data_IF_618838226507
#
_entry.id   IF_618838226507
#
_cell.length_a   1.000
_cell.length_b   1.000
_cell.length_c   1.000
_cell.angle_alpha   90.00
_cell.angle_beta   90.00
_cell.angle_gamma   90.00
#
_symmetry.space_group_name_H-M   'P 1'
#
loop_
_entity.id
_entity.type
_entity.pdbx_description
1 polymer ?
#
# COMPACT_ATOMS: atom_id res chain seq x y z
N UNK A 1 -16.31 5.40 2.97
CA UNK A 1 -14.80 4.95 4.01
C UNK A 1 -13.60 4.57 2.55
N UNK A 2 -12.67 4.63 2.43
CA UNK A 2 -11.67 4.26 1.90
C UNK A 2 -11.43 3.16 1.67
N UNK A 3 -11.26 1.81 0.45
CA UNK A 3 -11.53 0.55 0.60
C UNK A 3 -10.20 0.34 -0.46
N UNK A 4 -9.51 -0.82 -0.21
CA UNK A 4 -8.12 -1.45 -1.09
C UNK A 4 -8.92 -2.69 -1.76
N UNK A 5 -8.41 -3.07 -2.75
CA UNK A 5 -9.14 -3.89 -3.34
C UNK A 5 -7.95 -4.46 -4.48
N UNK A 6 -8.33 -6.11 -4.63
CA UNK A 6 -7.15 -6.58 -5.52
C UNK A 6 -8.03 -6.03 -7.24
N UNK A 7 -7.03 -5.37 -8.25
CA UNK A 7 -7.18 -4.93 -9.03
C UNK A 7 -7.32 -6.40 -10.20
N UNK A 8 -7.70 -7.33 -9.75
CA UNK A 8 -7.75 -8.31 -10.26
C UNK A 8 -9.10 -9.06 -10.03
N UNK A 9 -9.55 -8.43 -9.24
CA UNK A 9 -10.48 -9.35 -8.33
C UNK A 9 -11.82 -8.38 -8.57
N UNK A 10 -11.84 -7.08 -8.09
CA UNK A 10 -13.04 -5.72 -8.08
C UNK A 10 -12.21 -4.68 -8.84
N UNK A 11 -13.04 -3.91 -9.71
CA UNK A 11 -12.96 -2.40 -10.54
C UNK A 11 -12.30 -1.61 -9.55
N UNK A 12 -11.44 -0.94 -9.23
CA UNK A 12 -11.19 0.28 -8.22
C UNK A 12 -11.34 1.29 -8.89
N UNK A 13 -12.14 2.41 -8.18
CA UNK A 13 -11.65 4.03 -8.94
C UNK A 13 -10.37 4.42 -9.07
N UNK A 14 -9.42 4.44 -8.20
CA UNK A 14 -7.90 5.27 -8.22
C UNK A 14 -6.70 3.51 -8.14
N UNK A 15 -6.12 4.04 -9.09
CA UNK A 15 -4.87 2.75 -9.13
C UNK A 15 -3.78 3.34 -8.25
N UNK A 16 -3.34 2.85 -7.22
CA UNK A 16 -2.06 3.35 -6.19
C UNK A 16 -0.93 2.24 -6.68
N UNK A 17 -0.79 1.95 -7.57
CA UNK A 17 1.28 0.94 -7.90
C UNK A 17 1.93 1.93 -8.39
N UNK A 18 2.70 0.99 -8.89
CA UNK A 18 3.89 1.80 -9.31
C UNK A 18 3.48 2.17 -10.86
N UNK A 19 3.66 3.48 -11.35
CA UNK A 19 3.52 3.69 -12.47
C UNK A 19 5.56 3.81 -13.59
N UNK A 20 5.22 3.08 -14.20
CA UNK A 20 5.83 3.61 -15.20
C UNK A 20 6.26 4.64 -16.27
N UNK A 21 5.45 4.87 -16.38
CA UNK A 21 5.13 6.65 -17.18
C UNK A 21 5.40 7.81 -16.92
N UNK A 22 4.02 7.81 -15.31
CA UNK A 22 3.96 9.09 -14.36
C UNK A 22 5.13 8.77 -13.21
N UNK A 23 6.30 9.57 -12.86
CA UNK A 23 6.45 10.29 -11.58
C UNK A 23 5.87 10.15 -10.60
N UNK A 24 4.68 11.26 -11.08
CA UNK A 24 4.06 11.63 -9.61
C UNK A 24 3.17 10.30 -9.30
N UNK A 25 2.88 9.47 -8.17
CA UNK A 25 2.14 8.37 -8.39
C UNK A 25 1.88 7.85 -7.01
N UNK A 26 1.18 7.36 -6.30
CA UNK A 26 0.72 6.55 -5.24
C UNK A 26 1.66 5.53 -4.99
N UNK A 27 2.21 4.87 -5.25
CA UNK A 27 3.57 3.97 -5.39
C UNK A 27 4.28 3.82 -4.64
N UNK A 28 4.28 2.66 -3.58
CA UNK A 28 5.10 2.55 -2.48
C UNK A 28 6.48 2.17 -2.65
N UNK A 29 7.85 2.80 -2.69
CA UNK A 29 9.13 2.70 -3.29
C UNK A 29 10.12 1.78 -2.49
N UNK A 30 9.63 1.16 -1.56
CA UNK A 30 10.39 0.33 -0.87
C UNK A 30 9.76 -1.17 -2.10
N UNK A 31 10.25 -2.38 -1.78
CA UNK A 31 10.29 -3.44 -2.32
C UNK A 31 10.85 -4.42 -1.61
N UNK A 32 10.52 -5.73 -1.40
CA UNK A 32 11.31 -6.89 -1.43
C UNK A 32 11.70 -7.79 -2.48
N UNK A 33 12.96 -8.20 -1.94
CA UNK A 33 13.41 -8.93 -4.11
C UNK A 33 13.15 -10.12 -4.46
N UNK A 34 12.34 -10.92 -3.72
CA UNK A 34 11.55 -12.07 -3.98
C UNK A 34 10.73 -11.33 -5.34
N UNK A 35 10.43 -10.58 -5.44
CA UNK A 35 9.92 -9.95 -6.78
C UNK A 35 10.23 -9.26 -8.10
N UNK A 36 10.47 -9.86 -8.91
CA UNK A 36 11.40 -9.26 -10.25
C UNK A 36 10.34 -8.11 -10.61
N UNK A 37 10.09 -7.09 -9.52
CA UNK A 37 10.23 -5.35 -10.51
C UNK A 37 11.54 -4.62 -9.72
N UNK A 38 12.46 -4.33 -10.76
CA UNK A 38 12.89 -3.25 -11.11
C UNK A 38 12.63 -1.57 -10.53
N UNK A 39 11.31 -1.39 -10.39
CA UNK A 39 10.55 -0.16 -9.91
C UNK A 39 10.49 0.28 -8.85
N UNK A 40 11.03 -0.23 -8.02
CA UNK A 40 11.53 0.45 -6.05
C UNK A 40 12.71 0.75 -6.05
N UNK A 41 12.84 1.54 -5.44
CA UNK A 41 14.22 2.26 -4.41
C UNK A 41 15.13 1.51 -3.72
N UNK A 42 14.50 1.02 -3.07
CA UNK A 42 14.71 0.64 -1.93
C UNK A 42 14.27 -0.56 -1.48
N UNK A 43 15.42 -1.53 -1.12
CA UNK A 43 15.24 -2.91 -0.72
C UNK A 43 15.13 -3.05 0.68
N UNK A 44 14.28 -3.98 1.15
CA UNK A 44 13.78 -4.50 2.38
C UNK A 44 13.84 -5.56 2.92
N UNK A 45 13.81 -6.33 4.08
CA UNK A 45 14.33 -7.61 4.34
C UNK A 45 12.57 -8.63 3.96
N UNK A 46 11.65 -7.39 4.22
CA UNK A 46 10.08 -8.30 4.27
C UNK A 46 9.00 -7.12 4.39
N UNK A 47 7.66 -7.91 3.80
CA UNK A 47 6.87 -6.92 3.43
C UNK A 47 6.11 -6.08 4.49
N UNK A 48 6.31 -6.47 6.04
CA UNK A 48 5.99 -5.84 6.92
C UNK A 48 7.13 -4.99 7.40
N UNK A 49 8.58 -4.99 6.88
CA UNK A 49 9.00 -4.04 7.14
C UNK A 49 8.78 -2.65 5.53
N UNK A 50 8.51 -3.12 4.96
CA UNK A 50 8.40 -2.43 3.89
C UNK A 50 7.04 -1.66 4.02
N UNK A 51 6.09 -1.82 4.62
CA UNK A 51 5.00 -1.53 4.72
C UNK A 51 4.98 -0.05 6.26
N UNK A 52 6.01 -0.57 6.98
CA UNK A 52 6.36 0.05 8.01
C UNK A 52 7.38 1.30 7.40
N UNK A 53 8.46 1.01 6.54
CA UNK A 53 9.20 1.93 5.91
C UNK A 53 8.61 2.97 5.34
N UNK A 54 7.35 2.39 4.73
CA UNK A 54 6.68 3.24 3.75
C UNK A 54 5.67 4.07 4.74
N UNK A 55 5.32 3.73 5.80
CA UNK A 55 4.76 4.61 6.86
C UNK A 55 5.82 6.01 7.71
N UNK A 56 6.88 5.55 7.77
CA UNK A 56 8.18 6.28 8.20
C UNK A 56 8.53 6.98 7.07
N UNK A 57 8.49 6.75 5.69
CA UNK A 57 8.80 7.92 4.70
C UNK A 57 7.41 9.10 4.65
N UNK A 58 6.24 8.39 4.96
CA UNK A 58 5.31 9.09 4.70
C UNK A 58 5.40 10.39 5.94
N UNK A 59 5.76 9.95 7.37
CA UNK A 59 6.12 10.99 8.34
C UNK A 59 6.92 11.70 7.82
N UNK A 60 8.32 11.34 7.51
CA UNK A 60 9.58 12.31 7.17
C UNK A 60 9.97 11.53 8.41
N UNK A 61 10.17 10.57 8.90
CA UNK A 61 10.49 9.97 10.42
C UNK A 61 11.68 9.20 9.86
N UNK A 62 12.23 8.71 8.67
CA UNK A 62 12.50 8.26 8.05
C UNK A 62 12.91 8.06 6.52
N UNK A 63 14.02 8.19 5.95
CA UNK A 63 13.86 7.71 4.22
C UNK A 63 13.69 8.83 3.94
N UNK A 64 14.17 10.20 4.20
CA UNK A 64 13.67 11.65 4.37
C UNK A 64 14.18 11.93 2.80
N UNK A 65 15.16 11.33 2.41
CA UNK A 65 16.27 11.37 1.32
C UNK A 65 15.78 10.95 -0.10
N UNK A 66 14.43 9.71 0.02
CA UNK A 66 14.33 8.52 -0.83
C UNK A 66 12.97 9.56 -1.63
N UNK A 67 12.88 9.73 -2.70
CA UNK A 67 11.92 10.29 -3.56
C UNK A 67 11.19 11.34 -2.73
N UNK A 68 11.37 12.70 -2.07
CA UNK A 68 11.37 13.36 -1.16
C UNK A 68 10.13 14.86 -2.34
N UNK A 69 10.31 14.66 -3.41
CA UNK A 69 9.11 15.27 -4.61
C UNK A 69 7.73 14.76 -4.74
N UNK A 70 8.65 13.39 -4.61
CA UNK A 70 7.07 12.62 -4.96
C UNK A 70 6.41 12.04 -3.11
N UNK A 71 6.98 12.00 -2.68
CA UNK A 71 6.61 12.06 -0.83
C UNK A 71 5.91 13.08 -0.55
N UNK A 72 6.22 14.71 -1.08
CA UNK A 72 5.62 15.79 -0.87
C UNK A 72 4.22 15.80 -1.57
N UNK A 73 4.16 15.63 -3.13
CA UNK A 73 3.15 14.81 -3.77
C UNK A 73 1.99 14.42 -3.18
N UNK A 74 2.54 13.39 -2.77
CA UNK A 74 1.51 12.01 -1.70
C UNK A 74 0.69 12.69 -0.98
N UNK A 75 1.44 13.38 -0.05
CA UNK A 75 1.05 14.10 1.08
C UNK A 75 -0.05 15.28 0.75
N UNK A 76 0.47 16.07 0.18
CA UNK A 76 -0.83 17.18 -0.83
C UNK A 76 -2.03 16.25 -1.45
N UNK A 77 -1.82 15.23 -2.37
CA UNK A 77 -2.90 14.48 -2.78
C UNK A 77 -3.82 13.62 -1.74
N UNK A 78 -3.51 13.39 -1.06
CA UNK A 78 -3.94 12.54 0.56
C UNK A 78 -4.82 12.10 0.03
N UNK A 79 -5.87 13.78 1.04
CA UNK A 79 -6.97 13.92 1.11
C UNK A 79 -8.39 13.37 -0.24
N UNK A 80 -7.68 13.14 -1.87
CA UNK A 80 -8.04 12.67 -2.68
C UNK A 80 -8.90 11.24 -2.71
N UNK A 81 -7.74 10.83 -1.80
CA UNK A 81 -8.06 8.85 -1.73
C UNK A 81 -9.21 8.30 -0.66
N UNK A 82 -9.84 9.45 0.16
CA UNK A 82 -10.93 9.61 0.76
C UNK A 82 -11.98 8.96 0.45
N UNK A 83 -12.66 7.86 1.04
CA UNK A 83 -14.06 7.71 0.28
C UNK A 83 -13.60 6.85 -0.98
N UNK A 84 -12.12 6.62 -1.82
CA UNK A 84 -12.01 6.11 -2.99
C UNK A 84 -12.34 4.59 -2.52
N UNK A 85 -11.99 3.70 -3.78
CA UNK A 85 -11.66 2.06 -3.97
C UNK A 85 -10.59 2.41 -4.60
N UNK A 86 -9.61 2.57 -3.68
CA UNK A 86 -8.44 1.90 -3.87
C UNK A 86 -7.23 0.50 -4.87
N UNK A 87 -7.32 0.39 -6.07
CA UNK A 87 -6.52 -0.60 -6.75
C UNK A 87 -5.08 -0.76 -6.82
N UNK A 88 -4.49 -2.38 -5.63
CA UNK A 88 -3.57 -2.67 -6.03
C UNK A 88 -3.44 -4.23 -5.42
N UNK A 89 -2.34 -4.74 -6.45
CA UNK A 89 -2.48 -6.41 -6.73
C UNK A 89 -1.49 -6.94 -5.08
N UNK A 90 -1.85 -6.36 -4.41
CA UNK A 90 -1.33 -6.72 -2.82
C UNK A 90 -2.29 -7.85 -2.31
N UNK A 91 -3.59 -6.79 -2.17
CA UNK A 91 -4.36 -7.66 -2.05
C UNK A 91 -4.76 -9.03 -1.98
N UNK A 92 -4.99 -10.08 -0.97
CA UNK A 92 -5.62 -9.90 0.19
C UNK A 92 -4.65 -9.52 1.43
N UNK A 93 -3.64 -9.78 1.01
CA UNK A 93 -2.26 -9.56 2.32
C UNK A 93 -2.16 -7.68 2.39
N UNK A 94 -1.68 -7.75 3.10
CA UNK A 94 -1.24 -6.23 3.85
C UNK A 94 -1.14 -5.46 2.93
N UNK A 95 -1.50 -4.46 2.32
CA UNK A 95 -0.88 -3.72 1.33
C UNK A 95 -0.66 -1.80 1.54
N UNK A 96 0.00 -1.35 0.68
CA UNK A 96 0.47 -0.18 1.20
C UNK A 96 -0.75 0.94 1.15
N UNK A 97 -1.85 0.54 -0.12
CA UNK A 97 -2.74 0.96 0.65
C UNK A 97 -3.51 1.06 1.96
N UNK A 98 -3.00 0.42 2.72
CA UNK A 98 -3.91 0.29 4.13
C UNK A 98 -2.77 1.51 4.73
N UNK A 99 -1.47 1.38 4.37
CA UNK A 99 -0.88 2.97 5.43
C UNK A 99 -1.73 3.85 4.74
N UNK A 100 -1.95 4.37 3.42
CA UNK A 100 -3.12 4.95 3.44
C UNK A 100 -4.09 5.94 4.02
N UNK A 101 -5.02 4.31 4.35
CA UNK A 101 -6.13 4.90 5.33
C UNK A 101 -5.53 5.12 6.69
N UNK A 102 -4.34 4.97 7.60
CA UNK A 102 -3.59 4.96 8.73
C UNK A 102 -3.36 6.87 8.22
N UNK A 103 -3.19 6.97 7.15
CA UNK A 103 -2.30 8.60 7.39
C UNK A 103 -3.74 9.67 7.06
N UNK A 104 -5.15 8.84 6.56
CA UNK A 104 -6.46 9.55 6.53
C UNK A 104 -7.00 9.47 7.89
N UNK A 105 -6.98 8.63 8.86
CA UNK A 105 -7.73 8.32 10.40
C UNK A 105 -8.55 7.44 10.14
N UNK A 106 -8.82 6.44 9.39
CA UNK A 106 -9.33 5.65 9.12
C UNK A 106 -9.57 4.24 9.71
N UNK A 107 -8.11 3.39 10.06
CA UNK A 107 -7.29 2.69 10.77
C UNK A 107 -5.98 2.67 11.58
N UNK A 108 -5.46 2.34 12.30
CA UNK A 108 -4.42 2.73 13.02
C UNK A 108 -3.27 1.61 12.75
N UNK A 109 -2.04 1.94 12.67
CA UNK A 109 -1.01 1.21 12.10
C UNK A 109 -1.17 -0.08 13.03
N UNK A 110 -1.00 -0.37 14.07
CA UNK A 110 -1.55 -1.26 14.94
C UNK A 110 -1.98 -2.64 14.43
N UNK A 111 -3.51 -2.23 13.66
CA UNK A 111 -4.43 -2.38 12.84
C UNK A 111 -3.68 -3.52 11.88
N UNK A 112 -3.25 -2.40 10.98
CA UNK A 112 -2.48 -3.10 9.95
C UNK A 112 -1.22 -3.89 10.15
N UNK A 113 -0.65 -4.12 10.86
CA UNK A 113 0.30 -4.63 12.02
C UNK A 113 -0.15 -6.00 12.08
N UNK A 114 -1.21 -6.26 13.06
CA UNK A 114 -2.10 -7.31 13.59
C UNK A 114 -2.17 -8.41 12.13
N UNK A 115 -2.70 -7.77 11.19
CA UNK A 115 -2.65 -8.17 10.18
C UNK A 115 -1.78 -9.31 9.68
N UNK A 116 -0.85 -9.09 10.09
CA UNK A 116 0.54 -10.58 9.41
C UNK A 116 0.66 -11.53 10.46
N UNK A 117 -0.85 -11.49 11.93
CA UNK A 117 -0.45 -12.09 13.02
C UNK A 117 -1.62 -13.37 12.67
N UNK A 118 -3.02 -12.75 11.79
CA UNK A 118 -3.80 -13.66 11.58
C UNK A 118 -4.03 -14.52 10.53
N UNK A 119 -4.23 -15.95 10.86
CA UNK A 119 -3.86 -17.35 9.94
C UNK A 119 -4.52 -16.73 8.82
N UNK A 120 -4.01 -17.04 7.82
CA UNK A 120 -5.04 -16.85 6.06
C UNK A 120 -6.25 -17.59 6.19
N UNK A 121 -6.90 -17.03 6.25
CA UNK A 121 -9.07 -17.08 6.13
C UNK A 121 -8.59 -18.34 5.01
N UNK A 122 -8.34 -19.27 5.10
CA UNK A 122 -9.18 -20.19 4.31
C UNK A 122 -10.70 -19.79 3.41
N UNK A 123 -9.88 -19.76 2.21
CA UNK A 123 -11.58 -19.76 1.38
C UNK A 123 -12.46 -20.45 1.62
N UNK A 124 -13.19 -20.31 2.17
CA UNK A 124 -14.62 -21.44 2.32
C UNK A 124 -15.45 -21.38 1.41
N UNK A 125 -15.11 -22.57 0.39
CA UNK A 125 -16.27 -23.40 -0.56
C UNK A 125 -17.23 -22.82 -0.87
N UNK A 126 -17.16 -22.15 -2.41
CA UNK A 126 -18.92 -22.11 -2.74
C UNK A 126 -18.95 -23.70 -3.47
N UNK A 127 -19.84 -24.22 -2.28
CA UNK A 127 -20.79 -25.62 -2.42
C UNK A 127 -21.68 -25.11 -3.09
N UNK A 128 -21.45 -25.42 -4.50
CA UNK A 128 -22.24 -25.38 -5.42
C UNK A 128 -23.26 -27.13 -5.15
N UNK A 129 -24.34 -27.04 -4.22
CA UNK A 129 -25.53 -28.21 -4.44
C UNK A 129 -26.60 -27.60 -5.14
#
# INVERSE_FOLDING_TARGET
MTRVVNTHKEKCSRYIGRSKTDEMHFGNPFFVSTKKTKLGKVEVASLRECLLAFNDWLDGTRYTDVEPERRAWILENLEQLRGQTLGCFCKPKPCHGDIYRVKLGEITLEEVMAAFDEPAKEDSQISLF
#
